data_IF_178867383276
#
_entry.id   IF_178867383276
#
_cell.length_a   1.000
_cell.length_b   1.000
_cell.length_c   1.000
_cell.angle_alpha   90.00
_cell.angle_beta   90.00
_cell.angle_gamma   90.00
#
_symmetry.space_group_name_H-M   'P 1'
#
loop_
_entity.id
_entity.type
_entity.pdbx_description
1 polymer ?
#
# COMPACT_ATOMS: atom_id res chain seq x y z
N UNK A 1 -46.18 -43.71 41.75
CA UNK A 1 -46.10 -44.56 42.24
C UNK A 1 -44.60 -44.98 42.09
N UNK A 2 -43.71 -45.19 43.12
CA UNK A 2 -42.56 -45.82 43.18
C UNK A 2 -42.59 -46.97 43.45
N UNK A 3 -42.39 -48.05 42.57
CA UNK A 3 -41.95 -49.49 42.76
C UNK A 3 -40.91 -49.73 43.15
N UNK A 4 -40.42 -50.36 44.02
CA UNK A 4 -39.43 -50.27 44.95
C UNK A 4 -38.94 -51.77 44.75
N UNK A 5 -37.97 -52.41 43.53
CA UNK A 5 -37.67 -53.91 43.52
C UNK A 5 -36.46 -53.52 44.05
N UNK A 6 -36.88 -54.75 45.60
CA UNK A 6 -35.84 -55.71 46.12
C UNK A 6 -34.81 -56.89 45.65
N UNK A 7 -34.20 -56.25 45.45
CA UNK A 7 -33.01 -57.50 45.15
C UNK A 7 -31.59 -57.61 46.00
N UNK A 8 -31.85 -58.58 46.54
CA UNK A 8 -30.55 -58.54 47.78
C UNK A 8 -29.21 -58.30 47.28
N UNK A 9 -28.83 -57.54 47.31
CA UNK A 9 -27.60 -56.79 47.45
C UNK A 9 -27.16 -55.13 47.38
N UNK A 10 -26.65 -54.51 48.39
CA UNK A 10 -25.92 -53.39 48.41
C UNK A 10 -26.43 -51.70 47.76
N UNK A 11 -26.99 -51.77 46.74
CA UNK A 11 -27.48 -50.53 46.44
C UNK A 11 -28.72 -50.50 45.60
N UNK A 12 -29.80 -50.05 46.10
CA UNK A 12 -31.42 -49.33 45.36
C UNK A 12 -31.28 -48.42 44.70
N UNK A 13 -31.31 -49.09 43.58
CA UNK A 13 -31.43 -48.20 41.96
C UNK A 13 -33.21 -47.89 42.18
N UNK A 14 -33.74 -46.63 42.03
CA UNK A 14 -35.22 -46.07 42.37
C UNK A 14 -35.76 -45.78 41.05
N UNK A 15 -36.87 -46.63 40.56
CA UNK A 15 -37.33 -46.01 39.48
C UNK A 15 -38.22 -45.21 39.19
N UNK A 16 -38.68 -44.18 39.06
CA UNK A 16 -40.51 -43.44 39.09
C UNK A 16 -40.80 -42.42 38.23
N UNK A 17 -42.23 -42.49 37.88
CA UNK A 17 -42.98 -41.72 36.86
C UNK A 17 -42.43 -40.12 36.90
N UNK A 18 -42.88 -39.93 38.18
CA UNK A 18 -43.00 -38.69 39.09
C UNK A 18 -42.23 -38.63 40.67
N UNK A 19 -40.77 -37.37 40.58
CA UNK A 19 -40.34 -37.63 42.03
C UNK A 19 -40.47 -35.79 42.30
N UNK A 20 -40.89 -35.70 43.10
CA UNK A 20 -40.55 -34.86 43.98
C UNK A 20 -39.86 -33.88 45.29
N UNK A 21 -38.56 -34.77 45.43
CA UNK A 21 -37.75 -35.13 46.41
C UNK A 21 -36.68 -35.65 46.17
N UNK A 22 -35.58 -35.32 46.92
CA UNK A 22 -34.16 -35.50 47.29
C UNK A 22 -33.35 -37.64 46.58
N UNK A 23 -33.23 -37.68 45.17
CA UNK A 23 -32.91 -39.03 45.15
C UNK A 23 -31.29 -39.05 44.34
N UNK A 24 -30.82 -40.27 44.93
CA UNK A 24 -29.08 -40.61 44.63
C UNK A 24 -30.04 -41.88 43.73
N UNK A 25 -28.92 -41.54 42.78
CA UNK A 25 -28.93 -42.94 41.72
C UNK A 25 -30.19 -43.39 41.40
N UNK A 26 -30.76 -43.06 40.84
CA UNK A 26 -32.22 -42.90 39.83
C UNK A 26 -32.53 -42.39 38.67
N UNK A 27 -33.63 -43.01 38.01
CA UNK A 27 -33.92 -43.07 36.34
C UNK A 27 -35.46 -42.49 37.01
N UNK A 28 -35.85 -41.41 36.65
CA UNK A 28 -37.04 -41.15 36.49
C UNK A 28 -37.52 -40.52 35.56
N UNK A 29 -39.15 -40.35 35.01
CA UNK A 29 -39.09 -39.28 33.98
C UNK A 29 -39.61 -37.92 34.15
N UNK A 30 -40.38 -37.56 35.37
CA UNK A 30 -40.58 -36.39 35.86
C UNK A 30 -39.65 -36.03 36.83
N UNK A 31 -38.76 -35.12 38.04
CA UNK A 31 -38.74 -34.94 38.76
C UNK A 31 -38.43 -32.54 38.93
N UNK A 32 -38.86 -33.07 40.05
CA UNK A 32 -39.07 -31.16 40.37
C UNK A 32 -37.49 -30.74 40.79
N UNK A 33 -37.24 -31.67 41.57
CA UNK A 33 -35.78 -30.92 42.73
C UNK A 33 -34.71 -30.89 42.36
N UNK A 34 -34.16 -32.52 42.94
CA UNK A 34 -32.42 -32.68 42.95
C UNK A 34 -32.40 -34.19 42.48
N UNK A 35 -31.40 -34.27 41.31
CA UNK A 35 -30.82 -35.27 41.35
C UNK A 35 -29.54 -35.27 41.23
N UNK A 36 -28.78 -36.28 41.87
CA UNK A 36 -27.25 -36.56 41.81
C UNK A 36 -27.32 -38.25 41.49
N UNK A 37 -26.28 -38.51 40.47
CA UNK A 37 -25.53 -39.53 39.43
C UNK A 37 -27.68 -40.14 38.36
N UNK A 38 -27.57 -39.73 37.95
CA UNK A 38 -29.54 -39.80 37.65
C UNK A 38 -29.66 -39.55 36.38
N UNK A 39 -30.73 -40.47 35.71
CA UNK A 39 -30.93 -40.03 34.51
C UNK A 39 -32.62 -39.67 34.56
N UNK A 40 -32.76 -38.34 34.06
CA UNK A 40 -34.06 -38.02 33.56
C UNK A 40 -34.73 -37.87 32.83
N UNK A 41 -35.95 -37.65 32.03
CA UNK A 41 -36.76 -37.11 30.86
C UNK A 41 -36.87 -35.60 31.25
N UNK A 42 -37.50 -35.14 32.14
CA UNK A 42 -37.60 -33.81 32.68
C UNK A 42 -37.03 -33.43 34.23
N UNK A 43 -36.50 -32.47 34.52
CA UNK A 43 -36.23 -31.99 35.34
C UNK A 43 -35.73 -30.27 35.92
N UNK A 44 -37.07 -29.88 36.84
CA UNK A 44 -37.17 -28.39 36.86
C UNK A 44 -35.79 -27.62 37.04
N UNK A 45 -35.43 -28.04 38.80
CA UNK A 45 -34.56 -27.07 39.78
C UNK A 45 -32.94 -28.06 39.27
N UNK A 46 -32.47 -28.72 40.04
CA UNK A 46 -31.09 -29.25 40.12
C UNK A 46 -30.61 -30.78 39.52
N UNK A 47 -29.42 -31.05 38.77
CA UNK A 47 -28.67 -31.79 38.70
C UNK A 47 -27.27 -31.87 38.68
N UNK A 48 -27.00 -32.81 39.01
CA UNK A 48 -25.21 -33.17 39.37
C UNK A 48 -25.03 -34.54 39.25
N UNK A 49 -23.77 -34.68 37.97
CA UNK A 49 -23.50 -36.01 37.15
C UNK A 49 -24.52 -36.90 36.91
N UNK A 50 -25.03 -35.93 35.78
CA UNK A 50 -26.88 -36.32 35.43
C UNK A 50 -26.29 -36.69 33.75
N UNK A 51 -27.47 -37.01 33.38
CA UNK A 51 -28.01 -37.24 31.84
C UNK A 51 -29.66 -36.90 31.99
N UNK A 52 -29.92 -35.98 31.01
CA UNK A 52 -31.06 -35.54 31.18
C UNK A 52 -31.66 -34.86 29.69
N UNK A 53 -33.01 -35.50 29.28
CA UNK A 53 -33.74 -34.96 27.90
C UNK A 53 -33.77 -33.39 27.87
N UNK A 54 -34.37 -32.60 28.88
CA UNK A 54 -34.80 -31.37 29.49
C UNK A 54 -34.90 -30.45 31.05
N UNK A 55 -33.78 -29.95 31.00
CA UNK A 55 -34.01 -29.20 32.44
C UNK A 55 -34.07 -27.41 32.41
N UNK A 56 -34.78 -27.04 33.16
CA UNK A 56 -34.95 -25.84 33.32
C UNK A 56 -33.95 -24.98 33.99
N UNK A 57 -33.85 -25.00 34.85
CA UNK A 57 -33.16 -24.18 35.86
C UNK A 57 -31.28 -24.29 36.02
N UNK A 58 -30.73 -25.57 36.41
CA UNK A 58 -29.03 -25.47 36.77
C UNK A 58 -28.81 -26.57 36.71
N UNK A 59 -27.23 -27.22 35.83
CA UNK A 59 -26.72 -28.19 35.94
C UNK A 59 -25.11 -28.05 36.16
N UNK A 60 -24.34 -29.38 36.69
CA UNK A 60 -22.90 -29.58 37.12
C UNK A 60 -22.57 -30.48 36.39
N UNK A 61 -21.76 -31.01 35.45
CA UNK A 61 -21.27 -31.99 34.51
C UNK A 61 -22.53 -33.35 34.14
N UNK A 62 -23.32 -32.73 33.13
CA UNK A 62 -24.23 -33.40 32.46
C UNK A 62 -23.82 -33.25 31.25
N UNK A 63 -25.01 -34.36 30.67
CA UNK A 63 -25.01 -34.36 29.21
C UNK A 63 -26.61 -34.34 28.76
N UNK A 64 -26.80 -33.13 28.22
CA UNK A 64 -28.15 -33.37 27.26
C UNK A 64 -28.96 -32.75 26.26
N UNK A 65 -30.06 -32.62 26.16
CA UNK A 65 -30.97 -32.28 24.54
C UNK A 65 -30.81 -30.68 24.50
N UNK A 66 -31.97 -29.91 26.29
CA UNK A 66 -32.29 -29.11 26.10
C UNK A 66 -31.81 -28.03 27.46
N UNK A 67 -31.46 -27.18 27.66
CA UNK A 67 -31.22 -25.88 28.66
C UNK A 67 -31.97 -24.56 28.70
N UNK A 68 -32.81 -24.45 29.42
CA UNK A 68 -33.11 -23.11 29.43
C UNK A 68 -32.09 -22.27 30.65
N UNK A 69 -31.63 -21.96 31.62
CA UNK A 69 -31.24 -21.18 32.33
C UNK A 69 -29.12 -21.64 32.36
N UNK A 70 -28.71 -22.15 32.92
CA UNK A 70 -27.02 -22.47 33.55
C UNK A 70 -26.32 -23.68 33.39
N UNK A 71 -25.31 -23.84 32.71
CA UNK A 71 -24.78 -25.09 32.44
C UNK A 71 -23.61 -24.55 32.36
N UNK A 72 -22.77 -25.96 33.42
CA UNK A 72 -21.66 -25.61 34.08
C UNK A 72 -20.79 -26.81 33.69
N UNK A 73 -19.47 -27.03 33.50
CA UNK A 73 -18.76 -28.03 32.69
C UNK A 73 -19.89 -29.39 31.93
N UNK A 74 -20.08 -28.95 31.23
CA UNK A 74 -21.31 -29.98 30.55
C UNK A 74 -21.56 -30.04 29.16
N UNK A 75 -22.34 -30.81 28.79
CA UNK A 75 -22.16 -30.65 27.14
C UNK A 75 -23.71 -30.47 26.54
N UNK A 76 -24.25 -30.02 25.61
CA UNK A 76 -26.02 -29.64 25.69
C UNK A 76 -26.23 -29.44 23.87
N UNK A 77 -27.40 -29.89 23.29
CA UNK A 77 -27.88 -29.72 21.83
C UNK A 77 -27.96 -27.89 22.15
N UNK A 78 -29.02 -27.72 22.66
CA UNK A 78 -29.55 -26.29 22.93
C UNK A 78 -29.69 -25.75 24.26
N UNK A 79 -28.98 -24.45 24.65
CA UNK A 79 -29.21 -23.77 25.40
C UNK A 79 -29.30 -22.15 25.58
N UNK A 80 -30.56 -21.87 26.03
CA UNK A 80 -30.97 -20.54 25.50
C UNK A 80 -30.05 -19.33 26.37
N UNK A 81 -29.68 -19.62 27.65
CA UNK A 81 -29.16 -18.68 28.83
C UNK A 81 -27.46 -18.00 28.79
N UNK A 82 -27.01 -19.48 29.51
CA UNK A 82 -25.34 -19.16 30.27
C UNK A 82 -24.92 -20.56 29.88
N UNK A 83 -23.62 -21.07 29.29
CA UNK A 83 -22.79 -21.70 29.71
C UNK A 83 -21.36 -21.04 29.36
N UNK A 84 -20.61 -22.06 30.54
CA UNK A 84 -19.30 -21.99 31.21
C UNK A 84 -19.03 -23.06 30.90
N UNK A 85 -17.73 -23.40 30.64
CA UNK A 85 -16.83 -24.45 30.51
C UNK A 85 -17.63 -25.84 29.54
N UNK A 86 -18.00 -25.56 28.73
CA UNK A 86 -18.97 -26.43 27.79
C UNK A 86 -19.15 -26.64 26.50
N UNK A 87 -19.50 -27.36 26.17
CA UNK A 87 -19.71 -27.14 24.65
C UNK A 87 -21.43 -27.56 24.01
N UNK A 88 -22.11 -26.77 22.95
CA UNK A 88 -22.93 -27.23 22.70
C UNK A 88 -23.13 -26.66 21.13
N UNK A 89 -23.98 -27.35 20.62
CA UNK A 89 -24.81 -27.04 19.31
C UNK A 89 -25.16 -25.20 19.29
N UNK A 90 -26.18 -25.08 20.07
CA UNK A 90 -26.89 -23.90 19.52
C UNK A 90 -26.69 -23.55 21.16
N UNK A 91 -26.30 -21.55 21.49
CA UNK A 91 -26.40 -20.87 22.32
C UNK A 91 -27.26 -19.37 21.76
N UNK A 92 -28.36 -19.42 22.50
CA UNK A 92 -28.78 -17.83 22.05
C UNK A 92 -27.78 -16.76 23.03
N UNK A 93 -27.74 -16.72 24.33
CA UNK A 93 -27.22 -15.48 24.54
C UNK A 93 -25.91 -15.71 25.41
N UNK A 94 -25.61 -16.51 26.25
CA UNK A 94 -24.12 -16.44 26.53
C UNK A 94 -23.16 -17.36 27.35
N UNK A 95 -21.90 -17.42 26.07
CA UNK A 95 -20.89 -18.51 26.46
C UNK A 95 -19.53 -18.01 26.69
N UNK A 96 -19.02 -18.70 28.11
CA UNK A 96 -17.65 -18.00 28.25
C UNK A 96 -16.57 -19.69 28.39
N UNK A 97 -15.51 -19.31 27.76
CA UNK A 97 -14.46 -20.65 27.82
C UNK A 97 -15.39 -21.94 27.21
N UNK A 98 -15.77 -21.88 26.04
CA UNK A 98 -16.40 -22.96 25.36
C UNK A 98 -16.62 -23.06 24.01
N UNK A 99 -17.12 -23.94 23.58
CA UNK A 99 -16.96 -24.13 22.07
C UNK A 99 -18.28 -24.41 21.86
N UNK A 100 -19.30 -24.01 20.77
CA UNK A 100 -20.72 -23.50 19.70
C UNK A 100 -20.48 -23.70 18.55
N UNK A 101 -21.16 -24.14 17.66
CA UNK A 101 -21.88 -24.46 16.50
C UNK A 101 -22.08 -23.07 15.92
N UNK A 102 -23.06 -22.70 16.84
CA UNK A 102 -24.23 -21.04 16.56
C UNK A 102 -23.94 -20.82 17.86
N UNK A 103 -23.76 -19.03 18.01
CA UNK A 103 -24.05 -18.54 19.28
C UNK A 103 -24.71 -17.07 18.17
N UNK A 104 -26.06 -16.60 18.85
CA UNK A 104 -26.38 -15.71 18.62
C UNK A 104 -25.85 -14.48 18.88
N UNK A 105 -25.75 -14.19 20.52
CA UNK A 105 -25.20 -12.84 20.93
C UNK A 105 -23.84 -12.64 21.61
N UNK A 106 -23.50 -13.59 22.68
CA UNK A 106 -21.92 -13.35 23.18
C UNK A 106 -21.29 -14.21 23.51
N UNK A 107 -19.94 -14.24 22.84
CA UNK A 107 -18.93 -15.14 23.06
C UNK A 107 -17.42 -14.53 23.55
N UNK A 108 -17.28 -14.76 24.56
CA UNK A 108 -15.77 -14.78 25.42
C UNK A 108 -15.19 -16.19 25.58
N UNK A 109 -13.91 -15.73 25.16
CA UNK A 109 -12.55 -16.73 25.30
C UNK A 109 -12.64 -18.22 25.10
N UNK A 110 -13.40 -18.68 23.25
CA UNK A 110 -14.88 -19.59 23.25
C UNK A 110 -13.94 -19.79 21.48
N UNK A 111 -14.61 -20.60 20.99
CA UNK A 111 -14.23 -21.35 19.94
C UNK A 111 -16.08 -21.39 19.06
N UNK A 112 -16.39 -20.36 18.09
CA UNK A 112 -17.53 -20.91 17.55
C UNK A 112 -17.45 -20.98 15.89
N UNK A 113 -18.23 -21.78 15.17
CA UNK A 113 -18.46 -21.71 13.69
C UNK A 113 -19.25 -20.15 12.87
N UNK A 114 -20.28 -19.95 13.76
CA UNK A 114 -21.17 -18.52 13.46
C UNK A 114 -21.43 -17.75 14.79
N UNK A 115 -20.97 -17.23 15.14
CA UNK A 115 -21.37 -15.46 15.98
C UNK A 115 -22.69 -14.37 15.27
N UNK A 116 -23.63 -14.12 15.71
CA UNK A 116 -24.34 -13.26 15.03
C UNK A 116 -23.70 -11.75 15.53
N UNK A 117 -23.77 -11.55 16.87
CA UNK A 117 -23.36 -10.20 17.30
C UNK A 117 -22.19 -9.78 18.23
N UNK A 118 -21.19 -10.68 19.09
CA UNK A 118 -20.53 -9.94 19.97
C UNK A 118 -19.68 -11.53 20.03
N UNK A 119 -18.08 -11.19 19.62
CA UNK A 119 -17.15 -12.26 20.31
C UNK A 119 -16.09 -11.07 20.61
N UNK A 120 -15.10 -11.38 21.87
CA UNK A 120 -14.38 -10.95 22.49
C UNK A 120 -13.19 -12.20 22.60
N UNK A 121 -12.15 -11.68 22.48
CA UNK A 121 -10.83 -12.72 22.69
C UNK A 121 -11.50 -14.44 22.08
N UNK A 122 -11.66 -14.78 21.42
CA UNK A 122 -12.45 -15.60 20.56
C UNK A 122 -11.66 -15.98 19.01
N UNK A 123 -12.08 -17.52 18.86
CA UNK A 123 -11.93 -17.51 17.05
C UNK A 123 -13.59 -18.50 16.60
N UNK A 124 -13.66 -17.79 15.48
CA UNK A 124 -14.97 -17.80 14.82
C UNK A 124 -15.08 -17.86 12.50
N UNK A 125 -15.76 -19.02 12.72
CA UNK A 125 -15.82 -18.73 11.43
C UNK A 125 -16.45 -17.95 10.17
N UNK A 126 -17.43 -17.31 11.01
CA UNK A 126 -18.22 -15.88 10.64
C UNK A 126 -18.59 -15.27 11.94
N UNK A 127 -18.79 -14.08 11.59
CA UNK A 127 -19.44 -12.91 12.80
C UNK A 127 -20.02 -12.20 11.73
N UNK A 128 -21.16 -11.48 12.61
CA UNK A 128 -21.92 -10.54 11.49
C UNK A 128 -21.52 -9.33 12.23
N UNK A 129 -21.52 -8.75 13.15
CA UNK A 129 -21.64 -7.81 13.67
C UNK A 129 -20.35 -7.30 14.46
N UNK A 130 -19.66 -7.87 15.49
CA UNK A 130 -18.54 -6.87 16.06
C UNK A 130 -17.81 -8.05 16.66
N UNK A 131 -16.09 -7.63 16.81
CA UNK A 131 -15.08 -8.78 16.80
C UNK A 131 -13.91 -7.69 17.61
N UNK A 132 -13.81 -8.23 18.37
CA UNK A 132 -12.81 -7.29 19.85
C UNK A 132 -11.49 -8.51 19.72
N UNK A 133 -10.62 -8.46 19.41
CA UNK A 133 -9.38 -9.37 19.85
C UNK A 133 -9.35 -10.66 19.55
N UNK A 134 -9.46 -11.13 18.26
CA UNK A 134 -10.48 -12.14 17.95
C UNK A 134 -9.85 -12.70 16.44
N UNK A 135 -9.82 -13.78 16.13
CA UNK A 135 -8.95 -13.97 14.97
C UNK A 135 -10.55 -14.90 14.15
N UNK A 136 -10.98 -14.55 13.15
CA UNK A 136 -12.62 -14.84 11.72
C UNK A 136 -11.91 -15.29 10.67
N UNK A 137 -12.63 -16.10 10.10
CA UNK A 137 -13.00 -16.66 8.40
C UNK A 137 -13.32 -15.21 7.70
N UNK A 138 -14.59 -14.56 8.18
CA UNK A 138 -15.68 -14.05 7.69
C UNK A 138 -16.38 -12.78 8.29
N UNK A 139 -15.92 -11.39 8.54
CA UNK A 139 -16.70 -10.22 9.68
C UNK A 139 -17.17 -9.76 8.75
N UNK A 140 -18.95 -9.12 8.64
CA UNK A 140 -19.35 -8.46 7.47
C UNK A 140 -18.81 -6.99 8.37
N UNK A 141 -19.10 -6.47 9.48
CA UNK A 141 -19.04 -5.19 9.90
C UNK A 141 -18.18 -4.61 10.81
N UNK A 142 -17.48 -4.85 12.07
CA UNK A 142 -17.12 -4.08 12.71
C UNK A 142 -15.29 -5.40 13.39
N UNK A 143 -14.40 -4.90 13.05
CA UNK A 143 -13.05 -5.97 13.73
C UNK A 143 -12.13 -4.76 14.26
N UNK A 144 -11.63 -4.65 15.47
CA UNK A 144 -10.83 -4.07 16.37
C UNK A 144 -10.17 -5.00 16.78
N UNK A 145 -8.33 -4.94 16.63
CA UNK A 145 -7.30 -5.66 17.23
C UNK A 145 -7.53 -7.28 16.71
N UNK A 146 -7.46 -7.42 15.62
CA UNK A 146 -8.00 -8.63 15.42
C UNK A 146 -7.47 -8.99 13.97
N UNK A 147 -7.71 -10.10 13.30
CA UNK A 147 -7.15 -11.02 12.68
C UNK A 147 -8.24 -11.47 11.50
N UNK A 148 -8.58 -11.14 10.32
CA UNK A 148 -9.50 -11.45 9.40
C UNK A 148 -9.51 -12.35 8.14
N UNK A 149 -9.84 -13.10 7.37
CA UNK A 149 -9.63 -13.20 5.90
C UNK A 149 -10.51 -12.46 4.42
N UNK A 150 -12.00 -11.81 5.21
CA UNK A 150 -12.21 -11.06 4.85
C UNK A 150 -13.50 -10.15 5.29
N UNK A 151 -12.95 -8.95 5.57
CA UNK A 151 -14.36 -7.74 6.42
C UNK A 151 -14.53 -7.30 4.97
N UNK A 152 -16.31 -6.94 5.03
CA UNK A 152 -16.85 -5.65 4.21
C UNK A 152 -16.56 -4.88 4.73
N UNK A 153 -17.00 -4.30 6.38
CA UNK A 153 -16.77 -2.88 5.77
C UNK A 153 -15.82 -1.83 7.14
N UNK A 154 -15.91 -2.24 8.18
CA UNK A 154 -14.35 -1.20 9.01
C UNK A 154 -13.63 -2.55 9.86
N UNK A 155 -12.22 -2.09 9.28
CA UNK A 155 -10.70 -2.75 10.25
C UNK A 155 -10.71 -1.44 10.92
N UNK A 156 -10.12 -1.51 12.17
CA UNK A 156 -9.39 -0.59 13.27
C UNK A 156 -8.44 -1.60 13.98
N UNK A 157 -6.56 -0.97 13.47
CA UNK A 157 -5.77 -1.94 14.15
C UNK A 157 -5.99 -3.39 14.25
N UNK A 158 -5.79 -3.92 12.75
CA UNK A 158 -5.89 -5.11 12.50
C UNK A 158 -5.64 -5.96 11.38
N UNK A 159 -5.66 -6.98 11.00
CA UNK A 159 -5.46 -7.08 9.89
C UNK A 159 -5.84 -8.47 8.79
N UNK A 160 -6.16 -7.99 7.61
CA UNK A 160 -7.04 -9.11 6.65
C UNK A 160 -6.56 -9.55 5.22
N UNK A 161 -7.11 -10.20 4.76
CA UNK A 161 -6.54 -10.55 3.14
C UNK A 161 -7.68 -9.59 2.65
N UNK A 162 -8.48 -9.32 2.43
CA UNK A 162 -9.62 -8.69 1.80
C UNK A 162 -10.40 -7.56 2.50
N UNK A 163 -10.23 -6.41 2.39
CA UNK A 163 -11.31 -5.26 3.36
C UNK A 163 -12.31 -4.31 2.00
N UNK A 164 -13.62 -4.52 2.04
CA UNK A 164 -14.20 -3.63 0.76
C UNK A 164 -14.19 -2.43 1.41
N UNK A 165 -14.46 -1.74 2.40
CA UNK A 165 -14.50 -0.39 2.73
C UNK A 165 -13.38 0.37 3.62
N UNK A 166 -13.52 0.06 4.52
CA UNK A 166 -12.71 1.11 5.36
C UNK A 166 -11.53 0.34 6.23
N UNK A 167 -10.27 0.59 5.89
CA UNK A 167 -9.47 0.21 7.21
C UNK A 167 -8.53 1.57 7.75
N UNK A 168 -7.74 1.68 8.88
CA UNK A 168 -7.62 2.83 9.66
C UNK A 168 -6.42 1.38 10.87
N UNK A 169 -5.38 2.41 10.64
CA UNK A 169 -4.39 1.77 11.51
C UNK A 169 -4.33 0.20 11.13
N UNK A 170 -4.05 -0.12 9.53
CA UNK A 170 -4.51 -1.65 9.96
C UNK A 170 -3.49 -2.14 8.81
N UNK A 171 -3.32 -3.69 8.17
CA UNK A 171 -2.54 -4.11 7.32
C UNK A 171 -3.85 -4.60 6.43
N UNK A 172 -3.50 -5.05 4.65
CA UNK A 172 -4.32 -5.63 3.66
C UNK A 172 -3.51 -6.38 3.10
N UNK A 173 -4.22 -6.96 2.61
CA UNK A 173 -4.00 -7.66 0.55
C UNK A 173 -4.67 -6.73 -0.29
N UNK A 174 -5.72 -6.64 -0.05
CA UNK A 174 -6.56 -5.72 -1.13
C UNK A 174 -7.46 -5.14 -0.28
N UNK A 175 -7.35 -3.69 -0.83
CA UNK A 175 -8.44 -2.96 -0.30
C UNK A 175 -9.47 -2.46 -1.32
N UNK A 176 -10.42 -1.93 -1.72
CA UNK A 176 -11.58 -1.26 -2.33
C UNK A 176 -11.25 -0.12 -2.30
N UNK A 177 -11.98 0.47 -0.96
CA UNK A 177 -12.47 1.51 -1.26
C UNK A 177 -11.45 2.71 -0.48
N UNK A 178 -11.20 2.28 1.22
CA UNK A 178 -10.59 3.30 2.02
C UNK A 178 -9.14 2.91 2.59
N UNK A 179 -8.42 3.28 2.51
CA UNK A 179 -7.21 3.32 3.93
C UNK A 179 -6.40 4.47 4.08
N UNK A 180 -6.13 4.31 5.34
CA UNK A 180 -6.02 5.61 6.58
C UNK A 180 -5.02 5.20 7.12
N UNK A 181 -3.46 5.63 6.99
CA UNK A 181 -2.43 5.36 8.09
C UNK A 181 -2.40 3.91 8.23
N UNK A 182 -2.14 3.11 6.76
CA UNK A 182 -2.15 1.52 7.07
C UNK A 182 -1.41 1.02 5.70
N UNK A 183 -1.02 -0.11 5.71
CA UNK A 183 -0.02 -1.03 4.39
C UNK A 183 -0.92 -1.72 3.65
N UNK A 184 -0.91 -1.94 2.35
CA UNK A 184 -1.48 -2.45 1.52
C UNK A 184 -1.07 -3.10 0.34
N UNK A 185 -1.30 -4.10 -0.25
CA UNK A 185 -0.70 -4.72 -1.57
C UNK A 185 -1.39 -3.86 -2.34
N UNK A 186 -2.91 -4.02 -2.78
CA UNK A 186 -3.51 -3.38 -3.62
C UNK A 186 -4.99 -2.47 -2.87
N UNK A 187 -4.79 -1.63 -3.45
CA UNK A 187 -5.65 -0.07 -3.56
C UNK A 187 -6.23 0.58 -4.91
N UNK A 188 -7.74 0.27 -4.85
CA UNK A 188 -8.56 0.48 -5.99
C UNK A 188 -8.65 1.96 -5.75
N UNK A 189 -9.36 2.61 -4.68
CA UNK A 189 -9.87 3.90 -4.66
C UNK A 189 -8.76 5.04 -3.90
N UNK A 190 -9.22 5.12 -2.24
CA UNK A 190 -8.09 6.32 -1.69
C UNK A 190 -7.09 5.54 -0.53
N UNK A 191 -5.89 6.41 -0.71
CA UNK A 191 -5.05 6.34 -0.03
C UNK A 191 -4.77 7.36 0.55
N UNK A 192 -4.81 7.30 2.39
CA UNK A 192 -3.66 8.64 3.02
C UNK A 192 -2.87 7.95 4.01
N UNK A 193 -2.15 9.03 4.30
CA UNK A 193 -1.37 8.49 5.01
C UNK A 193 -0.67 6.91 5.33
N UNK A 194 -0.02 6.66 3.59
CA UNK A 194 -0.46 4.75 3.78
C UNK A 194 0.88 4.47 2.82
N UNK A 195 0.82 3.35 2.50
CA UNK A 195 2.13 2.55 1.67
C UNK A 195 1.21 1.58 0.74
N UNK A 196 1.91 1.58 -0.75
CA UNK A 196 1.05 0.50 -0.94
C UNK A 196 1.73 -0.01 -2.13
N UNK A 197 1.51 -1.23 -2.58
CA UNK A 197 2.44 -1.64 -3.66
C UNK A 197 1.50 -1.45 -5.55
N UNK A 198 0.21 -1.00 -5.51
CA UNK A 198 -0.52 -0.68 -6.45
C UNK A 198 -2.17 0.05 -5.94
N UNK A 199 -2.09 1.16 -6.61
CA UNK A 199 -2.72 2.29 -6.42
C UNK A 199 -3.39 2.38 -7.67
N UNK A 200 -4.96 2.61 -7.85
CA UNK A 200 -5.60 2.85 -9.31
C UNK A 200 -5.63 4.20 -9.35
N UNK A 201 -6.42 5.06 -8.13
CA UNK A 201 -7.21 5.61 -8.06
C UNK A 201 -6.13 7.14 -7.61
N UNK A 202 -6.27 7.35 -6.65
CA UNK A 202 -5.65 8.32 -5.31
C UNK A 202 -4.61 8.54 -4.30
N UNK A 203 -3.43 8.70 -4.21
CA UNK A 203 -2.85 8.95 -3.37
C UNK A 203 -2.56 10.21 -2.46
N UNK A 204 -2.46 10.55 -1.31
CA UNK A 204 -2.03 11.81 -0.57
C UNK A 204 -1.40 11.27 0.62
N UNK A 205 -0.03 11.39 0.75
CA UNK A 205 1.08 11.69 1.60
C UNK A 205 1.43 10.32 1.99
N UNK A 206 1.69 9.64 0.79
CA UNK A 206 1.81 8.08 1.04
C UNK A 206 2.98 7.38 0.08
N UNK A 207 3.08 6.59 -0.12
CA UNK A 207 4.43 5.80 -0.93
C UNK A 207 3.87 4.61 -1.51
N UNK A 208 3.96 4.27 -2.49
CA UNK A 208 3.66 3.25 -3.59
C UNK A 208 4.95 3.05 -4.93
N UNK A 209 4.66 1.77 -5.11
CA UNK A 209 5.01 1.17 -6.32
C UNK A 209 4.90 1.53 -7.93
N UNK A 210 3.47 1.41 -7.74
CA UNK A 210 2.42 1.86 -8.97
C UNK A 210 1.51 2.50 -8.62
N UNK A 211 1.27 3.61 -9.30
CA UNK A 211 -0.05 4.57 -9.44
C UNK A 211 -0.14 4.63 -10.83
N UNK A 212 -1.65 4.45 -11.13
CA UNK A 212 -2.18 5.05 -11.78
C UNK A 212 -2.32 6.18 -12.89
N UNK A 213 -3.63 6.97 -11.63
CA UNK A 213 -4.25 8.00 -11.61
C UNK A 213 -3.46 9.33 -11.50
N UNK A 214 -3.60 9.61 -9.76
CA UNK A 214 -3.24 10.91 -9.08
C UNK A 214 -2.38 10.45 -7.76
N UNK A 215 -1.45 11.05 -7.60
CA UNK A 215 -0.69 11.22 -6.52
C UNK A 215 -0.13 12.59 -6.28
N UNK A 216 -0.42 13.04 -4.67
CA UNK A 216 -0.07 14.15 -4.48
C UNK A 216 0.52 14.44 -2.92
N UNK A 217 1.58 14.58 -2.53
CA UNK A 217 2.75 14.85 -2.05
C UNK A 217 3.37 13.41 -1.63
N UNK A 218 3.52 12.76 -2.26
CA UNK A 218 3.72 11.28 -2.17
C UNK A 218 4.99 10.95 -2.91
N UNK A 219 5.86 9.46 -3.12
CA UNK A 219 6.68 8.92 -3.92
C UNK A 219 6.24 8.18 -4.43
N UNK A 220 6.84 7.83 -5.66
CA UNK A 220 6.23 6.31 -6.50
C UNK A 220 7.41 5.87 -7.28
N UNK A 221 7.46 4.77 -7.98
CA UNK A 221 8.35 3.95 -8.36
C UNK A 221 7.46 4.28 -10.12
N UNK A 222 6.69 4.14 -10.37
CA UNK A 222 5.68 4.51 -11.39
C UNK A 222 4.86 5.11 -11.29
N UNK A 223 4.34 6.20 -12.28
CA UNK A 223 3.15 6.73 -12.31
C UNK A 223 2.86 7.28 -13.78
N UNK A 224 1.18 6.61 -13.69
CA UNK A 224 0.81 7.00 -15.29
C UNK A 224 0.55 8.14 -15.66
N UNK A 225 -0.48 8.93 -14.88
CA UNK A 225 -1.40 10.21 -15.65
C UNK A 225 -0.41 11.58 -14.68
N UNK A 226 -0.91 11.69 -13.33
CA UNK A 226 -0.57 13.32 -12.67
C UNK A 226 0.29 13.10 -11.46
N UNK A 227 1.30 13.84 -11.34
CA UNK A 227 2.24 14.25 -10.37
C UNK A 227 2.17 15.50 -9.95
N UNK A 228 1.58 15.74 -8.35
CA UNK A 228 1.87 17.10 -7.72
C UNK A 228 2.77 17.18 -6.44
N UNK A 229 3.01 17.79 -6.35
CA UNK A 229 4.49 18.28 -5.57
C UNK A 229 5.30 16.74 -4.74
N UNK A 230 5.59 15.88 -5.51
CA UNK A 230 6.25 14.21 -5.62
C UNK A 230 7.41 13.53 -6.32
N UNK A 231 7.93 13.09 -5.43
CA UNK A 231 8.93 12.39 -6.43
C UNK A 231 8.54 11.22 -7.35
N UNK A 232 9.18 10.67 -8.27
CA UNK A 232 8.50 9.47 -8.84
C UNK A 232 10.17 9.15 -9.17
N UNK A 233 9.97 7.55 -10.26
CA UNK A 233 11.05 6.93 -11.11
C UNK A 233 10.68 7.12 -12.56
N UNK A 234 9.48 7.06 -12.35
CA UNK A 234 9.15 6.83 -13.91
C UNK A 234 7.86 7.74 -13.80
N UNK A 235 7.24 8.78 -14.84
CA UNK A 235 5.95 9.20 -15.49
C UNK A 235 5.99 9.55 -16.51
N UNK A 236 4.56 8.76 -16.96
CA UNK A 236 4.49 9.11 -18.49
C UNK A 236 3.52 10.47 -18.63
N UNK A 237 2.65 10.86 -18.32
CA UNK A 237 1.89 11.97 -18.59
C UNK A 237 2.31 13.53 -18.16
N UNK A 238 2.34 13.83 -16.26
CA UNK A 238 1.90 14.97 -15.90
C UNK A 238 3.20 15.30 -14.66
N UNK A 239 3.93 16.17 -14.77
CA UNK A 239 4.92 16.08 -13.36
C UNK A 239 4.57 18.26 -12.85
N UNK A 240 3.86 18.30 -12.07
CA UNK A 240 4.02 19.41 -11.56
C UNK A 240 5.27 19.82 -9.52
N UNK A 241 5.56 20.79 -10.21
CA UNK A 241 6.50 20.90 -8.71
C UNK A 241 6.91 19.40 -8.14
N UNK A 242 7.71 18.71 -9.00
CA UNK A 242 8.39 17.21 -8.51
C UNK A 242 9.38 16.98 -9.35
N UNK A 243 9.63 16.01 -8.62
CA UNK A 243 11.12 15.55 -9.24
C UNK A 243 10.79 13.99 -9.77
N UNK A 244 11.81 13.57 -11.20
CA UNK A 244 11.57 12.06 -11.30
C UNK A 244 12.61 12.29 -12.51
N UNK A 245 13.34 10.18 -12.17
CA UNK A 245 14.20 10.26 -13.35
C UNK A 245 14.03 10.22 -14.61
N UNK A 246 12.66 9.86 -15.01
CA UNK A 246 12.45 10.06 -16.63
C UNK A 246 10.87 10.26 -16.61
N UNK A 247 10.36 11.33 -17.64
CA UNK A 247 9.50 11.54 -18.04
C UNK A 247 9.28 11.78 -19.01
N UNK A 248 7.95 11.19 -19.81
CA UNK A 248 7.43 10.87 -21.47
C UNK A 248 6.84 12.74 -21.80
N UNK A 249 5.84 12.90 -21.32
CA UNK A 249 5.17 14.38 -21.67
C UNK A 249 5.56 15.33 -20.92
N UNK A 250 5.32 15.82 -20.00
CA UNK A 250 5.03 17.18 -19.42
C UNK A 250 5.57 17.22 -18.14
N UNK A 251 6.54 18.38 -18.13
CA UNK A 251 7.24 18.92 -16.75
C UNK A 251 7.44 20.42 -16.87
N UNK A 252 6.71 20.72 -15.50
CA UNK A 252 6.40 22.03 -15.00
C UNK A 252 6.74 22.38 -13.71
N UNK A 253 8.04 23.75 -13.65
CA UNK A 253 8.28 23.58 -12.30
C UNK A 253 9.37 22.22 -11.84
N UNK A 254 9.78 21.52 -12.49
CA UNK A 254 10.12 20.15 -11.82
C UNK A 254 11.57 19.89 -12.40
N UNK A 255 12.12 19.18 -11.56
CA UNK A 255 13.50 18.65 -12.06
C UNK A 255 13.74 16.95 -12.78
N UNK A 256 14.12 16.98 -14.03
CA UNK A 256 14.14 15.59 -14.06
C UNK A 256 15.56 14.87 -14.61
N UNK A 257 16.16 13.52 -14.76
CA UNK A 257 16.76 13.12 -15.58
C UNK A 257 17.03 13.05 -16.78
N UNK A 258 15.88 12.60 -17.65
CA UNK A 258 15.37 12.19 -19.08
C UNK A 258 13.95 12.72 -19.04
N UNK A 259 14.13 14.18 -19.95
CA UNK A 259 12.41 14.45 -20.19
C UNK A 259 12.44 14.16 -22.19
N UNK A 260 11.16 13.03 -22.52
CA UNK A 260 11.24 13.14 -24.48
C UNK A 260 10.73 14.27 -24.28
N UNK A 261 9.25 14.85 -24.23
CA UNK A 261 8.73 16.12 -25.39
C UNK A 261 8.93 17.47 -24.37
N UNK A 262 8.03 18.21 -23.09
CA UNK A 262 8.24 19.25 -22.91
C UNK A 262 8.53 19.42 -21.49
N UNK A 263 9.44 20.70 -21.65
CA UNK A 263 9.94 21.26 -20.02
C UNK A 263 9.46 22.70 -19.87
N UNK A 264 8.57 23.43 -18.84
CA UNK A 264 8.90 24.54 -18.99
C UNK A 264 9.30 25.28 -17.47
N UNK A 265 10.02 25.83 -16.96
CA UNK A 265 10.49 26.38 -15.57
C UNK A 265 11.08 25.51 -14.90
N UNK A 266 11.98 24.64 -15.50
CA UNK A 266 12.14 23.63 -15.02
C UNK A 266 14.13 23.08 -15.18
N UNK A 267 14.63 22.22 -15.02
CA UNK A 267 15.40 21.66 -14.78
C UNK A 267 15.96 20.10 -15.64
N UNK A 268 16.71 19.96 -16.60
CA UNK A 268 17.39 18.87 -16.93
C UNK A 268 18.18 18.24 -17.38
N UNK A 269 18.79 16.88 -17.05
CA UNK A 269 20.20 16.41 -17.94
C UNK A 269 19.84 16.13 -19.32
N UNK A 270 18.80 15.50 -19.67
CA UNK A 270 18.39 15.59 -21.29
C UNK A 270 17.50 15.68 -21.81
N UNK A 271 16.71 15.86 -22.56
CA UNK A 271 15.47 16.96 -22.99
C UNK A 271 15.67 16.58 -24.92
N UNK A 272 14.66 15.91 -25.43
CA UNK A 272 14.37 15.64 -26.71
C UNK A 272 13.94 16.75 -27.28
N UNK A 273 13.14 16.96 -27.13
CA UNK A 273 12.01 17.79 -28.06
C UNK A 273 11.97 19.48 -27.37
N UNK A 274 11.12 19.48 -26.73
CA UNK A 274 11.14 21.13 -26.56
C UNK A 274 11.12 21.89 -24.75
N UNK A 275 12.60 22.73 -24.46
CA UNK A 275 12.40 23.38 -23.85
C UNK A 275 12.17 24.77 -23.25
N UNK A 276 11.57 25.21 -22.44
CA UNK A 276 11.32 26.67 -22.78
C UNK A 276 11.33 27.00 -21.09
N UNK A 277 12.18 28.32 -20.80
CA UNK A 277 12.71 29.10 -19.09
C UNK A 277 13.53 27.97 -18.89
N UNK A 278 14.45 27.28 -19.34
CA UNK A 278 14.87 26.52 -18.38
C UNK A 278 16.33 26.15 -18.32
N UNK A 279 17.14 25.08 -17.93
CA UNK A 279 18.20 24.45 -17.85
C UNK A 279 18.14 23.13 -18.22
N UNK A 280 19.21 22.77 -19.25
CA UNK A 280 19.58 21.23 -19.56
C UNK A 280 20.86 21.23 -19.93
N UNK A 281 21.36 20.18 -19.87
CA UNK A 281 22.46 19.07 -20.35
C UNK A 281 22.55 19.07 -21.53
N UNK A 282 21.88 18.43 -22.51
CA UNK A 282 21.82 18.01 -23.24
C UNK A 282 20.44 18.58 -24.27
N UNK A 283 20.13 18.98 -25.20
CA UNK A 283 19.01 19.14 -26.17
C UNK A 283 19.09 18.73 -27.24
N UNK A 284 17.96 18.10 -28.11
CA UNK A 284 18.11 17.58 -29.11
C UNK A 284 17.74 18.81 -30.43
N UNK A 285 16.01 18.80 -29.98
CA UNK A 285 15.16 19.63 -30.80
C UNK A 285 15.44 21.47 -30.46
N UNK A 286 14.67 21.89 -29.56
CA UNK A 286 14.44 23.52 -29.15
C UNK A 286 14.89 23.94 -28.30
N UNK A 287 15.36 24.94 -28.03
CA UNK A 287 15.54 25.54 -26.74
C UNK A 287 15.00 27.06 -26.73
N UNK A 288 13.81 27.99 -25.94
CA UNK A 288 13.55 29.02 -25.83
C UNK A 288 13.96 29.54 -24.48
N UNK A 289 14.32 30.59 -24.40
CA UNK A 289 14.99 31.39 -23.01
C UNK A 289 15.71 30.55 -22.31
N UNK A 290 16.66 29.98 -22.42
CA UNK A 290 16.91 28.82 -21.50
C UNK A 290 18.63 28.71 -21.70
N UNK A 291 19.08 27.86 -21.02
CA UNK A 291 21.25 27.56 -20.85
C UNK A 291 20.84 25.87 -21.41
N UNK A 292 21.62 25.58 -21.58
CA UNK A 292 22.44 24.41 -21.80
C UNK A 292 23.78 24.08 -22.06
N UNK A 293 23.94 22.97 -22.17
CA UNK A 293 25.79 22.71 -22.38
C UNK A 293 26.00 22.65 -24.04
N UNK A 294 25.10 21.52 -24.63
CA UNK A 294 24.80 20.79 -25.67
C UNK A 294 23.67 21.18 -26.56
N UNK A 295 23.72 21.64 -27.87
CA UNK A 295 22.31 21.53 -28.44
C UNK A 295 22.53 21.12 -29.84
N UNK A 296 21.86 20.14 -30.36
CA UNK A 296 21.76 20.05 -31.73
C UNK A 296 21.16 20.39 -32.91
N UNK A 297 20.09 21.29 -32.87
CA UNK A 297 19.04 21.85 -33.86
C UNK A 297 18.98 23.49 -33.60
N UNK A 298 17.76 24.04 -32.48
CA UNK A 298 17.60 25.14 -32.82
C UNK A 298 17.50 26.13 -31.45
N UNK A 299 18.38 27.29 -31.37
CA UNK A 299 18.51 27.82 -30.04
C UNK A 299 17.56 29.51 -30.27
N UNK A 300 16.80 29.75 -29.33
CA UNK A 300 16.36 30.98 -29.57
C UNK A 300 16.59 32.09 -27.93
N UNK A 301 16.81 33.41 -28.08
CA UNK A 301 16.77 33.90 -26.63
C UNK A 301 17.62 32.82 -25.47
N UNK A 302 18.92 32.26 -25.77
CA UNK A 302 19.32 31.35 -24.94
C UNK A 302 20.73 31.37 -25.04
N UNK A 303 21.42 30.65 -24.12
CA UNK A 303 23.07 30.73 -23.80
C UNK A 303 23.51 29.08 -23.88
N UNK A 304 24.26 28.56 -24.85
CA UNK A 304 24.74 27.52 -24.71
C UNK A 304 26.45 26.96 -24.62
N UNK A 305 26.88 25.85 -24.42
CA UNK A 305 28.49 26.02 -24.68
C UNK A 305 28.64 25.30 -26.12
N UNK A 306 28.06 24.40 -26.68
CA UNK A 306 28.50 24.05 -28.28
C UNK A 306 26.90 23.80 -28.82
N UNK A 307 26.47 24.41 -29.78
CA UNK A 307 25.17 24.70 -30.66
C UNK A 307 25.43 24.00 -32.60
N UNK A 308 25.24 22.92 -32.51
CA UNK A 308 25.51 22.38 -34.12
C UNK A 308 24.84 23.27 -35.02
N UNK A 309 23.00 23.28 -35.28
CA UNK A 309 22.67 24.11 -36.31
C UNK A 309 22.15 25.71 -36.23
N UNK A 310 21.40 25.82 -35.35
CA UNK A 310 21.19 27.17 -35.46
C UNK A 310 20.95 28.25 -34.15
N UNK A 311 21.48 29.16 -33.98
CA UNK A 311 21.23 30.38 -33.18
C UNK A 311 20.86 31.48 -33.95
N UNK A 312 19.62 32.16 -33.14
CA UNK A 312 18.96 33.10 -32.84
C UNK A 312 18.77 34.23 -31.85
N UNK A 313 19.63 35.33 -31.64
CA UNK A 313 19.32 36.41 -30.53
C UNK A 313 20.02 35.39 -29.15
N UNK A 314 21.03 34.95 -29.71
CA UNK A 314 21.83 33.77 -28.60
C UNK A 314 22.85 34.08 -28.47
N UNK A 315 23.80 33.56 -26.81
CA UNK A 315 25.49 33.35 -27.01
C UNK A 315 25.79 31.81 -26.56
N UNK A 316 26.62 31.68 -27.88
CA UNK A 316 27.07 30.19 -27.25
C UNK A 316 29.17 30.22 -27.36
N UNK A 317 29.50 28.79 -26.85
CA UNK A 317 31.04 29.03 -27.68
C UNK A 317 31.46 28.63 -28.83
N UNK A 318 30.89 27.58 -28.81
CA UNK A 318 31.13 26.85 -30.17
C UNK A 318 29.62 26.35 -31.40
N UNK A 319 29.73 26.96 -32.62
CA UNK A 319 28.60 26.93 -33.06
C UNK A 319 29.25 26.85 -34.45
N UNK A 320 28.36 25.31 -34.98
CA UNK A 320 29.01 24.36 -36.71
C UNK A 320 28.67 25.39 -37.59
N UNK A 321 27.39 25.57 -37.35
CA UNK A 321 26.61 26.08 -38.64
C UNK A 321 25.95 27.50 -39.01
N UNK A 322 25.13 27.83 -38.40
CA UNK A 322 24.34 29.81 -38.27
C UNK A 322 23.88 30.05 -37.06
N UNK A 323 24.79 31.15 -37.20
CA UNK A 323 24.32 32.46 -36.60
C UNK A 323 23.67 33.49 -36.65
N UNK A 324 22.50 33.97 -35.86
CA UNK A 324 21.77 35.75 -36.33
C UNK A 324 21.63 36.63 -35.18
N UNK A 325 22.21 37.68 -35.05
CA UNK A 325 21.81 38.56 -34.18
C UNK A 325 22.50 37.77 -32.79
N UNK A 326 23.09 37.18 -32.88
CA UNK A 326 24.02 36.13 -31.67
C UNK A 326 25.95 36.73 -31.33
N UNK A 327 25.94 36.11 -30.39
CA UNK A 327 27.66 36.05 -29.95
C UNK A 327 27.80 34.72 -29.97
N UNK A 328 29.39 34.62 -30.37
CA UNK A 328 29.82 33.21 -30.35
C UNK A 328 31.60 33.56 -30.32
N UNK A 329 32.39 32.26 -29.68
CA UNK A 329 33.92 32.56 -29.61
C UNK A 329 34.16 31.61 -30.89
N UNK A 330 33.55 30.55 -30.81
CA UNK A 330 34.12 30.32 -32.69
C UNK A 330 33.08 30.08 -33.46
N UNK A 331 32.81 30.29 -34.64
CA UNK A 331 31.94 29.73 -35.90
C UNK A 331 32.56 28.80 -37.01
N UNK A 332 32.36 28.06 -37.32
CA UNK A 332 32.17 27.37 -38.87
C UNK A 332 32.21 28.02 -40.41
N UNK A 333 30.83 27.90 -40.19
CA UNK A 333 30.45 28.77 -41.04
C UNK A 333 29.53 29.64 -41.56
N UNK A 334 29.01 30.16 -41.16
CA UNK A 334 27.26 31.38 -41.54
C UNK A 334 27.39 31.84 -40.04
N UNK A 335 27.92 33.72 -40.23
CA UNK A 335 27.26 34.47 -39.05
C UNK A 335 26.58 35.85 -39.72
N UNK A 336 25.40 36.38 -39.29
CA UNK A 336 24.75 37.57 -40.13
C UNK A 336 24.53 38.50 -38.82
N UNK A 337 25.00 39.76 -38.62
CA UNK A 337 24.48 40.30 -37.48
C UNK A 337 25.31 40.06 -36.52
N UNK A 338 26.34 39.23 -36.41
CA UNK A 338 26.74 38.63 -35.00
C UNK A 338 27.94 38.99 -34.53
N UNK A 339 28.56 38.64 -33.73
CA UNK A 339 29.96 39.12 -32.77
C UNK A 339 30.49 37.70 -32.68
N UNK A 340 31.62 37.30 -33.55
CA UNK A 340 32.73 36.06 -33.03
C UNK A 340 34.20 36.19 -33.14
N UNK A 341 34.56 35.55 -32.23
CA UNK A 341 36.04 35.85 -31.53
C UNK A 341 37.03 35.05 -32.83
N UNK A 342 36.52 33.89 -33.43
CA UNK A 342 37.11 32.98 -34.36
C UNK A 342 36.09 32.41 -35.22
N UNK A 343 36.17 32.79 -36.45
CA UNK A 343 35.38 31.92 -37.35
C UNK A 343 36.44 31.57 -38.97
N UNK A 344 35.75 30.80 -39.29
CA UNK A 344 36.75 29.72 -40.21
C UNK A 344 36.25 30.23 -42.10
N UNK A 345 34.22 30.62 -41.90
CA UNK A 345 34.38 30.85 -43.31
C UNK A 345 33.35 31.82 -43.37
N UNK A 346 33.22 32.67 -44.33
CA UNK A 346 32.07 34.15 -44.96
C UNK A 346 31.58 34.68 -43.88
N UNK A 347 31.81 36.01 -44.07
CA UNK A 347 30.88 37.14 -43.20
C UNK A 347 30.44 37.98 -43.90
N UNK A 348 28.94 38.72 -43.36
CA UNK A 348 27.98 39.54 -43.88
C UNK A 348 27.74 40.60 -42.50
N UNK A 349 28.30 41.01 -42.34
CA UNK A 349 28.22 42.42 -41.17
C UNK A 349 27.94 41.80 -40.15
N UNK A 350 29.90 41.58 -39.49
CA UNK A 350 30.30 41.07 -38.55
C UNK A 350 31.36 41.48 -37.92
N UNK A 351 31.84 41.94 -36.67
CA UNK A 351 33.44 41.82 -35.59
C UNK A 351 33.85 40.34 -35.83
N UNK A 352 34.45 40.35 -36.36
CA UNK A 352 35.70 39.50 -35.93
C UNK A 352 36.80 39.30 -35.59
N UNK A 353 37.36 39.19 -34.30
CA UNK A 353 38.51 39.96 -33.76
C UNK A 353 39.42 38.71 -34.68
N UNK A 354 39.62 37.68 -34.85
CA UNK A 354 41.04 37.06 -35.34
C UNK A 354 40.24 36.14 -36.54
N UNK A 355 40.79 36.21 -37.90
CA UNK A 355 40.47 35.50 -38.98
C UNK A 355 41.87 34.57 -39.45
N UNK A 356 41.26 33.25 -39.41
CA UNK A 356 42.53 32.60 -39.87
C UNK A 356 42.54 31.28 -41.42
N UNK A 357 43.44 31.49 -42.33
CA UNK A 357 43.62 31.27 -43.50
C UNK A 357 43.96 29.19 -43.22
N UNK A 358 43.52 28.11 -44.21
CA UNK A 358 44.09 27.05 -44.01
C UNK A 358 45.43 26.70 -44.16
N UNK A 359 46.30 27.42 -45.01
CA UNK A 359 47.44 27.58 -45.47
C UNK A 359 48.35 27.31 -44.17
N UNK A 360 48.13 28.28 -42.98
CA UNK A 360 48.84 27.81 -41.73
C UNK A 360 48.72 26.84 -40.71
N UNK A 361 48.32 25.99 -41.03
CA UNK A 361 47.95 24.53 -40.49
C UNK A 361 48.88 23.69 -40.64
N UNK A 362 49.63 23.76 -42.31
CA UNK A 362 50.52 23.19 -42.33
C UNK A 362 51.53 23.64 -41.81
N UNK A 363 52.06 24.92 -42.16
CA UNK A 363 53.19 25.27 -41.90
C UNK A 363 53.30 25.95 -40.28
N UNK A 364 52.35 25.67 -39.38
CA UNK A 364 52.40 25.93 -38.04
C UNK A 364 52.84 24.10 -37.33
N UNK A 365 52.39 23.44 -37.87
CA UNK A 365 52.85 21.99 -37.63
C UNK A 365 53.97 21.96 -37.98
N UNK A 366 54.67 21.92 -39.48
CA UNK A 366 56.21 21.86 -39.43
C UNK A 366 57.23 23.19 -39.03
N UNK A 367 56.68 24.18 -38.33
CA UNK A 367 57.05 25.22 -37.73
C UNK A 367 57.42 24.57 -36.51
N UNK A 368 56.04 23.70 -35.32
CA UNK A 368 56.56 23.22 -33.99
C UNK A 368 57.12 22.35 -34.35
N UNK A 369 57.50 21.60 -35.40
CA UNK A 369 58.48 20.16 -35.69
C UNK A 369 59.45 20.97 -35.45
N UNK A 370 59.85 22.11 -36.33
CA UNK A 370 61.26 22.36 -37.01
C UNK A 370 61.88 23.42 -35.57
N UNK A 371 60.92 23.91 -34.77
CA UNK A 371 61.21 24.48 -34.01
C UNK A 371 61.38 23.78 -32.32
N UNK A 372 60.23 22.54 -32.25
CA UNK A 372 60.66 21.72 -30.70
C UNK A 372 61.47 20.65 -30.76
N UNK A 373 62.31 20.49 -32.34
CA UNK A 373 63.15 19.55 -32.18
C UNK A 373 64.30 19.92 -31.73
N UNK A 374 64.78 21.22 -31.40
CA UNK A 374 66.06 21.39 -30.58
C UNK A 374 65.44 21.52 -28.66
N UNK A 375 64.08 21.69 -28.80
CA UNK A 375 64.00 22.14 -27.02
C UNK A 375 63.35 20.63 -26.38
N UNK A 376 63.76 19.17 -26.96
CA UNK A 376 63.60 18.28 -26.24
C UNK A 376 65.25 18.08 -26.06
N UNK A 377 65.84 18.36 -26.45
CA UNK A 377 67.03 18.13 -25.86
C UNK A 377 67.96 18.85 -24.37
N UNK A 378 67.15 19.92 -24.46
CA UNK A 378 67.62 20.64 -23.12
C UNK A 378 66.70 20.19 -22.00
N UNK A 379 65.77 19.32 -21.86
CA UNK A 379 65.12 19.73 -20.41
C UNK A 379 65.28 17.93 -19.96
N UNK A 380 66.62 17.04 -20.56
CA UNK A 380 66.66 16.10 -19.21
C UNK A 380 67.45 16.80 -17.97
N UNK A 381 67.13 16.73 -16.99
CA UNK A 381 67.54 16.76 -15.89
C UNK A 381 68.25 18.45 -15.49
N UNK A 382 68.17 18.57 -13.82
CA UNK A 382 67.15 18.56 -12.63
C UNK A 382 67.47 20.19 -12.02
N UNK A 383 66.20 20.28 -11.39
CA UNK A 383 66.18 20.55 -9.54
C UNK A 383 64.77 19.64 -8.99
#
# INVERSE_FOLDING_TARGET
MCSVASSNSGTKNVRCWHCQQWLKNAQCWHCQQWLKNAQCWHCQQWLKNAQCWRCQQRLKNAQRWHCQQRLKNAQCWHCQQWLKNAQCWHCQQWLKNAQCWHCQQWLKNAQCWHCQQWLKNAQCWHCQQWLKNAQCWHCQQWLKNAQCWHCQQWLKNAQCWRCQQRLKNAQCWHCQQRLKNAQCWHCQQWLKNAQCWHCQQWLKNAQCWHCQQWLKNAQCWRCQQRLKNAQCWHCQQWLKNAQCWHCQQWLKNAQCWHCQQWLKNAQCWRCQQRLKNAQCWHCQQWLKNAQCWHCQQWLKNAQCWRCQQRLKNAQCWHCQQRLKNAQCWHCQQWLKNAQCWHCQQRLKNVLCLLAMDKSKFHHLAIWFSIVLLPLAADYLNPD
#
